data_IF_080169015676
#
_entry.id   IF_080169015676
#
_cell.length_a   1.000
_cell.length_b   1.000
_cell.length_c   1.000
_cell.angle_alpha   90.00
_cell.angle_beta   90.00
_cell.angle_gamma   90.00
#
_symmetry.space_group_name_H-M   'P 1'
#
loop_
_entity.id
_entity.type
_entity.pdbx_description
1 polymer ?
#
# COMPACT_ATOMS: atom_id res chain seq x y z
N UNK A 1 56.91 27.99 -36.66
CA UNK A 1 57.88 26.24 -36.09
C UNK A 1 58.16 26.64 -34.44
N UNK A 2 58.01 26.10 -33.97
CA UNK A 2 58.21 26.09 -32.43
C UNK A 2 57.78 27.02 -30.92
N UNK A 3 57.02 26.30 -30.17
CA UNK A 3 56.61 25.73 -29.29
C UNK A 3 56.74 26.45 -28.10
N UNK A 4 55.22 26.39 -27.42
CA UNK A 4 54.97 25.92 -26.24
C UNK A 4 53.30 26.78 -25.71
N UNK A 5 52.80 26.63 -24.65
CA UNK A 5 52.39 24.88 -24.29
C UNK A 5 50.29 24.87 -24.46
N UNK A 6 50.05 23.71 -24.77
CA UNK A 6 48.73 23.22 -24.67
C UNK A 6 48.70 23.54 -23.05
N UNK A 7 47.95 24.49 -22.18
CA UNK A 7 47.43 24.82 -21.12
C UNK A 7 46.20 24.40 -21.16
N UNK A 8 45.11 23.91 -20.07
CA UNK A 8 43.61 23.19 -20.23
C UNK A 8 42.97 24.12 -20.91
N UNK A 9 41.86 23.51 -21.27
CA UNK A 9 40.58 24.24 -21.70
C UNK A 9 39.96 24.84 -20.20
N UNK A 10 40.51 26.01 -19.83
CA UNK A 10 39.51 26.67 -19.02
C UNK A 10 39.00 28.22 -19.74
N UNK A 11 38.13 28.68 -20.06
CA UNK A 11 38.07 29.81 -21.42
C UNK A 11 38.09 31.12 -20.46
N UNK A 12 38.51 31.71 -20.60
CA UNK A 12 38.64 33.33 -19.90
C UNK A 12 37.04 33.73 -19.68
N UNK A 13 36.87 34.24 -18.78
CA UNK A 13 35.77 34.95 -18.51
C UNK A 13 34.82 35.22 -20.17
N UNK A 14 33.85 35.37 -20.68
CA UNK A 14 33.74 35.85 -21.48
C UNK A 14 33.63 37.28 -22.23
N UNK A 15 33.81 38.32 -21.36
CA UNK A 15 33.98 39.51 -21.71
C UNK A 15 35.53 39.68 -21.95
N UNK A 16 36.58 39.04 -21.31
CA UNK A 16 38.01 39.39 -21.56
C UNK A 16 38.71 38.93 -23.14
N UNK A 17 37.34 38.09 -24.25
CA UNK A 17 37.66 37.07 -25.28
C UNK A 17 37.91 38.43 -25.63
N UNK A 18 37.30 39.40 -25.99
CA UNK A 18 37.43 40.42 -27.26
C UNK A 18 38.84 41.22 -26.86
N UNK A 19 39.76 41.06 -26.21
CA UNK A 19 40.99 41.98 -25.40
C UNK A 19 42.12 40.80 -25.68
N UNK A 20 41.94 39.74 -26.75
CA UNK A 20 43.12 38.81 -26.72
C UNK A 20 43.38 39.35 -28.02
N UNK A 21 44.64 39.40 -27.82
CA UNK A 21 45.97 39.52 -28.78
C UNK A 21 46.72 38.83 -29.17
N UNK A 22 47.93 38.53 -29.99
CA UNK A 22 49.09 38.05 -30.25
C UNK A 22 49.70 37.63 -29.65
N UNK A 23 50.29 38.80 -28.77
CA UNK A 23 50.85 38.92 -27.65
C UNK A 23 49.96 39.39 -26.43
N UNK A 24 50.36 38.70 -25.01
CA UNK A 24 48.86 38.95 -23.89
C UNK A 24 50.06 38.57 -22.68
N UNK A 25 49.27 39.50 -21.91
CA UNK A 25 50.07 39.91 -20.27
C UNK A 25 48.98 39.17 -19.73
N UNK A 26 49.07 38.43 -19.18
CA UNK A 26 47.93 37.90 -18.30
C UNK A 26 48.74 37.54 -16.52
N UNK A 27 47.81 38.04 -15.66
CA UNK A 27 48.24 37.61 -14.31
C UNK A 27 47.49 36.99 -13.34
N UNK A 28 48.11 36.17 -12.77
CA UNK A 28 46.51 34.55 -12.65
C UNK A 28 47.20 34.02 -11.34
N UNK A 29 45.70 33.81 -10.45
CA UNK A 29 45.88 33.34 -9.07
C UNK A 29 45.48 32.15 -9.86
N UNK A 30 46.77 31.14 -8.85
CA UNK A 30 46.12 29.27 -8.64
C UNK A 30 45.36 29.62 -7.83
N UNK A 31 44.50 28.42 -8.18
CA UNK A 31 43.60 28.24 -7.10
C UNK A 31 43.41 25.99 -7.37
N UNK A 32 42.92 25.65 -6.38
CA UNK A 32 43.06 24.31 -6.28
C UNK A 32 42.91 23.30 -7.42
N UNK A 33 41.95 24.15 -8.01
CA UNK A 33 41.35 23.33 -9.25
C UNK A 33 41.90 23.53 -10.42
N UNK A 34 41.83 25.05 -10.48
CA UNK A 34 42.09 25.47 -12.00
C UNK A 34 42.12 27.29 -12.09
N UNK A 35 43.58 27.66 -12.90
CA UNK A 35 43.94 29.33 -12.45
C UNK A 35 42.91 29.87 -13.06
N UNK A 36 42.67 31.02 -11.93
CA UNK A 36 41.80 32.05 -12.74
C UNK A 36 42.78 32.82 -13.14
N UNK A 37 42.07 33.40 -14.31
CA UNK A 37 43.13 34.88 -14.85
C UNK A 37 41.92 35.91 -14.52
N UNK A 38 42.94 36.66 -13.47
CA UNK A 38 42.32 38.12 -13.00
C UNK A 38 42.35 39.36 -13.46
N UNK A 39 43.53 39.25 -14.46
CA UNK A 39 43.77 40.89 -15.64
C UNK A 39 44.31 40.20 -16.94
N UNK A 40 43.96 40.70 -17.39
CA UNK A 40 44.40 40.36 -19.03
C UNK A 40 44.51 41.77 -19.85
N UNK A 41 45.33 42.05 -20.26
CA UNK A 41 46.38 43.00 -21.04
C UNK A 41 46.07 44.52 -20.34
N UNK A 42 46.19 44.68 -19.24
CA UNK A 42 45.95 45.64 -18.10
C UNK A 42 44.23 45.77 -17.53
N UNK A 43 43.11 45.07 -18.08
CA UNK A 43 41.91 45.12 -18.12
C UNK A 43 41.61 43.78 -16.56
N UNK A 44 40.71 44.41 -15.45
CA UNK A 44 40.89 43.24 -14.59
C UNK A 44 39.64 43.05 -14.69
N UNK A 45 39.46 41.92 -13.70
CA UNK A 45 37.90 41.36 -13.15
C UNK A 45 36.84 42.27 -12.67
N UNK A 46 37.61 43.39 -11.89
CA UNK A 46 36.97 44.04 -10.44
C UNK A 46 36.67 45.53 -11.97
N UNK A 47 36.91 46.20 -12.66
CA UNK A 47 36.28 47.19 -13.53
C UNK A 47 34.85 46.58 -14.01
N UNK A 48 34.99 45.41 -14.18
CA UNK A 48 33.21 44.47 -14.70
C UNK A 48 32.29 44.42 -13.86
N UNK A 49 32.72 44.09 -12.69
CA UNK A 49 31.83 43.77 -11.29
C UNK A 49 31.82 45.79 -11.04
N UNK A 50 32.36 46.38 -11.40
CA UNK A 50 31.99 47.91 -10.94
C UNK A 50 30.99 48.02 -12.17
N UNK A 51 31.42 48.08 -13.14
CA UNK A 51 30.23 48.38 -14.62
C UNK A 51 28.82 48.10 -14.19
N UNK A 52 28.93 46.29 -13.77
CA UNK A 52 27.97 45.81 -13.60
C UNK A 52 26.75 46.05 -12.33
N UNK A 53 27.85 46.73 -11.31
CA UNK A 53 27.01 47.58 -10.09
C UNK A 53 26.75 48.97 -10.46
N UNK A 54 27.42 49.96 -11.72
CA UNK A 54 26.54 50.97 -12.41
C UNK A 54 25.58 50.41 -13.08
N UNK A 55 25.26 49.66 -13.77
CA UNK A 55 24.23 49.55 -14.31
C UNK A 55 22.54 49.22 -13.45
N UNK A 56 22.82 48.76 -12.16
CA UNK A 56 22.48 48.28 -11.24
C UNK A 56 21.49 49.51 -10.69
N UNK A 57 22.50 50.70 -11.02
CA UNK A 57 22.34 51.94 -9.65
C UNK A 57 22.04 53.04 -10.81
N UNK A 58 21.17 52.93 -12.05
CA UNK A 58 20.92 54.17 -12.83
C UNK A 58 19.35 53.77 -12.18
N UNK A 59 18.92 55.34 -11.93
CA UNK A 59 17.37 55.06 -11.18
C UNK A 59 16.48 55.43 -12.96
N UNK A 60 15.75 54.41 -13.11
CA UNK A 60 14.72 54.51 -14.07
C UNK A 60 13.83 55.95 -13.52
N UNK A 61 13.85 57.08 -14.21
CA UNK A 61 12.78 58.07 -14.15
C UNK A 61 11.79 57.50 -13.63
N UNK A 62 11.02 57.89 -12.05
CA UNK A 62 10.08 57.22 -11.75
C UNK A 62 8.50 57.56 -12.72
N UNK A 63 8.24 56.89 -13.48
CA UNK A 63 7.03 56.78 -14.11
C UNK A 63 6.23 56.59 -12.70
N UNK A 64 5.74 57.77 -12.29
CA UNK A 64 4.50 57.27 -10.92
C UNK A 64 4.24 56.19 -11.06
N UNK A 65 4.54 55.20 -9.63
CA UNK A 65 3.73 54.00 -9.51
C UNK A 65 1.93 54.42 -9.11
N UNK A 66 1.52 54.77 -9.89
CA UNK A 66 -0.28 54.66 -10.06
C UNK A 66 -0.30 53.10 -9.37
N UNK A 67 -1.00 53.46 -8.08
CA UNK A 67 -1.02 52.76 -7.28
C UNK A 67 -2.82 52.57 -8.12
N UNK A 68 -2.66 51.26 -9.29
CA UNK A 68 -3.76 51.38 -9.75
C UNK A 68 -3.91 50.46 -9.12
N UNK A 69 -5.42 50.71 -8.75
CA UNK A 69 -5.70 49.45 -7.87
C UNK A 69 -5.50 47.78 -8.60
N UNK A 70 -5.32 47.02 -7.96
CA UNK A 70 -4.85 45.68 -8.39
C UNK A 70 -6.25 45.59 -8.77
N UNK A 71 -6.85 45.16 -9.99
CA UNK A 71 -8.38 44.68 -10.17
C UNK A 71 -7.70 43.40 -9.30
N UNK A 72 -8.65 43.80 -8.41
CA UNK A 72 -8.82 42.86 -7.27
C UNK A 72 -9.02 41.53 -7.48
N UNK A 73 -7.87 40.34 -7.94
CA UNK A 73 -7.90 39.27 -8.23
C UNK A 73 -9.09 38.58 -7.78
N UNK A 74 -10.28 38.28 -8.56
CA UNK A 74 -11.53 38.31 -8.09
C UNK A 74 -11.84 36.87 -7.92
N UNK A 75 -11.40 36.60 -6.61
CA UNK A 75 -11.65 34.79 -6.74
C UNK A 75 -13.06 34.98 -6.15
N UNK A 76 -13.67 34.48 -7.35
CA UNK A 76 -15.04 33.75 -7.32
C UNK A 76 -15.15 32.81 -6.14
N UNK A 77 -15.48 32.63 -5.07
CA UNK A 77 -16.15 31.48 -4.58
C UNK A 77 -17.57 31.24 -5.24
N UNK A 78 -17.36 29.81 -6.44
CA UNK A 78 -18.33 29.79 -7.08
C UNK A 78 -19.52 28.81 -6.35
N UNK A 79 -18.91 27.76 -5.89
CA UNK A 79 -19.34 26.98 -4.51
C UNK A 79 -18.64 26.37 -3.65
N UNK A 80 -19.80 25.12 -2.76
CA UNK A 80 -18.98 24.82 -2.02
C UNK A 80 -19.75 23.28 -2.15
N UNK A 81 -19.51 22.14 -2.10
CA UNK A 81 -19.61 21.17 -2.87
C UNK A 81 -18.79 19.54 -1.38
N UNK A 82 -19.15 18.88 -1.58
CA UNK A 82 -19.01 17.26 -0.76
C UNK A 82 -17.85 16.25 -1.60
N UNK A 83 -17.42 16.40 -0.61
CA UNK A 83 -16.34 15.36 -1.66
C UNK A 83 -17.08 13.98 -2.50
N UNK A 84 -16.78 13.94 -2.93
CA UNK A 84 -17.39 12.31 -4.36
C UNK A 84 -16.69 11.20 -3.55
N UNK A 85 -17.25 10.15 -3.84
CA UNK A 85 -16.54 8.90 -3.46
C UNK A 85 -15.24 8.35 -3.57
N UNK A 86 -14.73 8.96 -5.09
CA UNK A 86 -13.24 8.61 -5.10
C UNK A 86 -12.11 9.23 -5.16
N UNK A 87 -13.00 10.64 -4.69
CA UNK A 87 -12.13 11.54 -3.95
C UNK A 87 -11.74 11.08 -2.43
N UNK A 88 -12.65 10.70 -1.76
CA UNK A 88 -12.90 10.38 -0.10
C UNK A 88 -11.59 9.01 -0.12
N UNK A 89 -11.90 7.88 -1.27
CA UNK A 89 -11.06 6.78 -1.42
C UNK A 89 -9.77 7.10 -0.91
N UNK A 90 -8.85 8.19 -1.89
CA UNK A 90 -7.42 8.80 -1.28
C UNK A 90 -7.24 9.46 -0.32
N UNK A 91 -8.06 9.52 0.58
CA UNK A 91 -8.51 10.38 1.63
C UNK A 91 -8.32 9.48 3.29
N UNK A 92 -9.08 8.01 2.67
CA UNK A 92 -9.19 7.09 3.87
C UNK A 92 -8.19 6.30 4.08
N UNK A 93 -7.59 7.20 5.58
CA UNK A 93 -6.38 5.87 6.03
C UNK A 93 -6.64 4.78 5.82
N UNK A 94 -5.20 4.18 5.55
CA UNK A 94 -4.76 2.71 5.44
C UNK A 94 -5.84 1.80 6.46
N UNK A 95 -7.22 1.28 6.27
CA UNK A 95 -7.78 0.51 6.71
C UNK A 95 -7.52 -0.75 7.71
N UNK A 96 -6.64 -0.51 8.41
CA UNK A 96 -6.23 -1.12 9.01
C UNK A 96 -7.11 -1.74 10.19
N UNK A 97 -7.90 -0.81 10.90
CA UNK A 97 -8.29 -1.13 11.79
C UNK A 97 -9.92 -2.27 11.39
N UNK A 98 -10.35 -2.29 9.83
CA UNK A 98 -11.17 -3.19 9.72
C UNK A 98 -10.35 -4.69 9.32
N UNK A 99 -9.10 -4.15 9.00
CA UNK A 99 -8.61 -5.61 8.95
C UNK A 99 -7.95 -6.34 10.13
N UNK A 100 -7.56 -5.62 11.44
CA UNK A 100 -7.32 -5.84 12.38
C UNK A 100 -8.63 -6.57 13.40
N UNK A 101 -9.89 -5.73 13.44
CA UNK A 101 -10.61 -6.59 13.89
C UNK A 101 -11.21 -8.22 13.02
N UNK A 102 -11.38 -8.08 12.08
CA UNK A 102 -11.34 -9.39 10.82
C UNK A 102 -10.09 -10.68 12.09
N UNK A 103 -8.74 -10.12 12.41
CA UNK A 103 -8.25 -11.08 12.77
C UNK A 103 -8.14 -11.53 14.23
N UNK A 104 -8.31 -10.45 14.78
CA UNK A 104 -9.07 -10.33 15.90
C UNK A 104 -10.24 -11.33 16.32
N UNK A 105 -11.50 -11.28 15.32
CA UNK A 105 -12.57 -12.14 15.38
C UNK A 105 -11.80 -13.90 15.01
N UNK A 106 -10.65 -14.07 13.75
CA UNK A 106 -9.91 -15.36 13.47
C UNK A 106 -9.58 -15.90 14.98
N UNK A 107 -8.63 -15.18 15.80
CA UNK A 107 -7.98 -15.01 16.73
C UNK A 107 -9.18 -15.58 17.90
N UNK A 108 -10.31 -15.24 18.14
CA UNK A 108 -11.69 -15.36 19.17
C UNK A 108 -11.93 -16.64 18.74
N UNK A 109 -12.58 -16.72 17.62
CA UNK A 109 -12.84 -18.69 16.99
C UNK A 109 -11.68 -19.47 17.69
N UNK A 110 -10.65 -18.97 17.26
CA UNK A 110 -9.22 -19.84 17.77
C UNK A 110 -8.99 -20.64 18.95
N UNK A 111 -9.24 -19.46 20.25
CA UNK A 111 -9.91 -19.33 21.80
C UNK A 111 -10.81 -20.09 22.00
N UNK A 112 -11.88 -20.05 21.30
CA UNK A 112 -13.27 -20.89 21.44
C UNK A 112 -12.56 -22.49 21.53
N UNK A 113 -11.96 -22.74 20.85
CA UNK A 113 -11.79 -24.39 20.69
C UNK A 113 -10.86 -25.11 21.28
N UNK A 114 -9.99 -23.78 22.45
CA UNK A 114 -9.06 -24.47 23.54
C UNK A 114 -10.25 -23.88 24.84
N UNK A 115 -11.06 -23.23 25.23
CA UNK A 115 -11.47 -22.64 26.29
C UNK A 115 -12.63 -23.67 26.46
N UNK A 116 -12.92 -23.84 28.26
CA UNK A 116 -14.04 -24.79 28.86
C UNK A 116 -15.30 -24.36 27.69
N UNK A 117 -16.55 -24.93 28.06
CA UNK A 117 -17.72 -24.67 27.07
C UNK A 117 -18.41 -23.77 27.54
N UNK A 118 -18.01 -23.19 29.05
CA UNK A 118 -18.69 -21.84 29.84
C UNK A 118 -18.78 -20.84 28.79
N UNK A 119 -17.58 -20.91 28.49
CA UNK A 119 -17.08 -19.42 27.89
C UNK A 119 -17.81 -19.54 26.43
N UNK A 120 -17.45 -20.69 25.81
CA UNK A 120 -17.63 -20.70 24.65
C UNK A 120 -18.73 -19.89 23.76
N UNK A 121 -19.97 -19.87 24.07
CA UNK A 121 -20.74 -19.12 23.50
C UNK A 121 -20.67 -17.14 23.87
N UNK A 122 -19.92 -16.99 25.19
CA UNK A 122 -19.69 -15.31 24.71
C UNK A 122 -18.80 -15.19 23.98
N UNK A 123 -17.45 -16.05 23.94
CA UNK A 123 -16.08 -15.85 22.84
C UNK A 123 -16.86 -16.27 21.25
N UNK A 124 -17.25 -16.84 21.16
CA UNK A 124 -18.19 -17.45 19.65
C UNK A 124 -18.77 -16.13 19.37
N UNK A 125 -19.70 -15.62 20.28
CA UNK A 125 -21.10 -14.05 20.27
C UNK A 125 -20.18 -12.96 20.14
N UNK A 126 -18.93 -12.84 20.73
CA UNK A 126 -17.42 -12.13 20.25
C UNK A 126 -16.93 -11.83 19.51
N UNK A 127 -16.71 -12.94 18.63
CA UNK A 127 -16.36 -13.58 17.27
C UNK A 127 -16.85 -13.26 15.91
N UNK A 128 -18.11 -13.20 16.32
CA UNK A 128 -19.35 -12.97 15.31
C UNK A 128 -19.59 -11.27 14.99
N UNK A 129 -19.92 -10.71 16.65
CA UNK A 129 -20.14 -9.18 16.40
C UNK A 129 -18.78 -8.61 15.59
N UNK A 130 -17.40 -8.92 16.07
CA UNK A 130 -16.07 -8.64 15.70
C UNK A 130 -16.11 -8.64 14.29
N UNK A 131 -16.48 -9.95 13.47
CA UNK A 131 -16.31 -10.08 12.26
C UNK A 131 -17.48 -9.03 11.19
N UNK A 132 -18.88 -9.02 12.01
CA UNK A 132 -19.64 -8.65 11.20
C UNK A 132 -19.78 -6.82 11.16
N UNK A 133 -19.18 -6.51 12.05
CA UNK A 133 -18.48 -4.97 12.28
C UNK A 133 -17.61 -4.90 11.47
N UNK A 134 -16.23 -5.60 11.30
CA UNK A 134 -15.20 -5.84 10.30
C UNK A 134 -15.49 -5.68 8.94
N UNK A 135 -16.66 -6.49 8.53
CA UNK A 135 -17.39 -6.54 7.07
C UNK A 135 -18.25 -5.86 6.79
N UNK A 136 -18.95 -4.79 7.69
CA UNK A 136 -19.42 -3.65 7.56
C UNK A 136 -19.07 -2.67 7.30
N UNK A 137 -17.62 -2.23 8.43
CA UNK A 137 -16.46 -1.40 7.76
C UNK A 137 -15.82 -1.85 6.38
N UNK A 138 -16.03 -2.75 5.64
CA UNK A 138 -15.69 -2.86 4.65
C UNK A 138 -16.05 -2.89 3.33
N UNK A 139 -17.38 -2.82 3.55
CA UNK A 139 -19.24 -2.45 2.60
C UNK A 139 -19.55 -1.48 2.91
N UNK A 140 -19.68 -0.96 4.26
CA UNK A 140 -20.71 0.38 4.91
C UNK A 140 -20.42 1.62 3.54
N UNK A 141 -20.99 2.61 3.13
CA UNK A 141 -20.75 3.48 2.35
C UNK A 141 -20.28 4.65 3.73
N UNK A 142 -19.25 5.36 2.95
CA UNK A 142 -19.04 6.81 3.89
C UNK A 142 -19.91 7.34 4.88
N UNK A 143 -19.85 8.02 5.70
CA UNK A 143 -20.49 8.92 6.46
C UNK A 143 -21.02 10.67 6.13
N UNK A 144 -21.89 10.69 5.77
CA UNK A 144 -22.19 12.19 5.26
C UNK A 144 -21.41 13.01 5.54
N UNK A 145 -20.77 12.91 7.16
CA UNK A 145 -20.02 13.44 7.81
C UNK A 145 -18.79 13.65 7.93
N UNK A 146 -18.20 12.35 7.48
CA UNK A 146 -16.67 12.30 7.25
C UNK A 146 -16.29 11.93 5.60
N UNK A 147 -17.15 13.05 4.92
CA UNK A 147 -16.64 13.30 3.71
C UNK A 147 -15.88 14.77 4.35
N UNK A 148 -15.17 15.46 3.42
CA UNK A 148 -14.74 16.76 3.67
C UNK A 148 -15.60 17.51 2.69
N UNK A 149 -15.20 19.21 2.81
CA UNK A 149 -16.04 20.00 1.91
C UNK A 149 -14.75 20.41 1.15
N UNK A 150 -15.23 20.46 -0.24
CA UNK A 150 -14.54 21.17 -1.29
C UNK A 150 -15.27 22.72 -2.08
N UNK A 151 -14.14 23.69 -2.04
CA UNK A 151 -14.06 24.80 -2.00
C UNK A 151 -13.67 25.10 -3.69
N UNK A 152 -15.06 25.61 -4.62
CA UNK A 152 -15.18 25.54 -5.63
C UNK A 152 -14.89 26.79 -6.45
N UNK A 153 -13.51 27.75 -6.89
CA UNK A 153 -13.08 28.43 -6.63
C UNK A 153 -12.79 29.35 -8.05
N UNK A 154 -12.88 30.60 -8.22
CA UNK A 154 -12.31 30.43 -10.01
C UNK A 154 -11.67 31.95 -9.87
N UNK A 155 -10.31 31.74 -10.73
CA UNK A 155 -9.34 32.71 -10.18
C UNK A 155 -7.85 32.47 -11.18
N UNK A 156 -7.34 33.08 -11.30
CA UNK A 156 -5.97 33.06 -11.99
C UNK A 156 -5.10 32.75 -10.97
N UNK A 157 -4.22 31.61 -11.13
CA UNK A 157 -3.09 30.94 -10.45
C UNK A 157 -2.12 31.43 -11.37
N UNK A 158 -1.17 32.03 -10.11
CA UNK A 158 -0.07 32.77 -10.47
C UNK A 158 1.34 32.09 -9.52
N UNK A 159 2.35 31.99 -10.17
CA UNK A 159 3.68 31.75 -9.55
C UNK A 159 3.91 33.10 -9.06
N UNK A 160 4.13 32.98 -7.75
CA UNK A 160 5.20 34.34 -7.47
C UNK A 160 6.57 34.27 -8.23
N UNK A 161 6.97 34.96 -8.93
CA UNK A 161 8.57 34.70 -9.03
C UNK A 161 8.93 35.34 -8.33
N UNK A 162 9.68 34.99 -7.43
CA UNK A 162 10.73 34.88 -6.34
C UNK A 162 12.19 34.34 -6.87
N UNK A 163 12.65 35.70 -7.38
CA UNK A 163 14.21 35.65 -7.70
C UNK A 163 14.67 34.71 -7.10
N UNK A 164 15.30 33.49 -7.28
CA UNK A 164 16.44 32.23 -6.81
C UNK A 164 16.49 31.15 -7.40
N UNK A 165 17.69 30.48 -7.52
CA UNK A 165 18.27 29.91 -8.90
C UNK A 165 17.78 28.59 -8.34
N UNK A 166 16.77 28.09 -8.00
CA UNK A 166 16.38 27.08 -7.68
C UNK A 166 14.83 26.42 -7.94
N UNK A 167 14.99 26.23 -8.67
CA UNK A 167 13.62 25.67 -9.98
C UNK A 167 12.94 24.79 -8.95
N UNK A 168 12.96 23.92 -8.08
CA UNK A 168 12.68 23.28 -7.36
C UNK A 168 11.31 23.55 -5.84
N UNK A 169 12.63 24.26 -5.21
CA UNK A 169 11.19 25.39 -4.51
C UNK A 169 10.56 26.15 -5.19
N UNK A 170 10.45 27.08 -5.99
CA UNK A 170 10.08 27.91 -7.04
C UNK A 170 8.24 27.18 -7.23
N UNK A 171 8.17 25.97 -7.59
CA UNK A 171 6.92 25.38 -8.34
C UNK A 171 5.92 25.15 -6.79
N UNK A 172 6.59 25.38 -5.41
CA UNK A 172 5.90 24.99 -4.42
C UNK A 172 5.51 26.39 -4.09
N UNK A 173 4.99 27.80 -4.86
CA UNK A 173 4.98 29.01 -4.23
C UNK A 173 3.97 29.33 -5.37
N UNK A 174 2.85 28.13 -5.94
CA UNK A 174 1.83 28.63 -6.91
C UNK A 174 0.64 29.40 -5.63
N UNK A 175 0.23 30.49 -6.00
CA UNK A 175 -1.30 30.99 -5.42
C UNK A 175 -1.86 31.40 -6.19
N UNK A 176 -3.50 31.72 -5.55
CA UNK A 176 -4.88 31.49 -5.99
C UNK A 176 -4.96 33.32 -5.31
N UNK A 177 -4.54 34.51 -5.59
CA UNK A 177 -4.40 35.53 -5.29
C UNK A 177 -3.41 35.18 -3.78
N UNK A 178 -4.21 35.23 -2.48
CA UNK A 178 -3.73 34.83 -1.19
C UNK A 178 -3.52 33.53 -0.88
N UNK A 179 -4.26 32.57 -1.41
CA UNK A 179 -4.40 31.38 -0.84
C UNK A 179 -3.18 30.39 -1.54
N UNK A 180 -1.99 29.75 -0.65
CA UNK A 180 -1.15 29.25 -1.34
C UNK A 180 -1.58 27.85 -2.35
N UNK A 181 -1.93 27.24 -2.95
CA UNK A 181 -1.90 26.00 -3.66
C UNK A 181 -1.10 25.12 -3.69
N UNK A 182 -1.67 23.79 -2.63
CA UNK A 182 -0.64 22.91 -2.77
C UNK A 182 -0.92 21.64 -3.49
N UNK A 183 -0.30 21.66 -4.38
CA UNK A 183 0.02 20.45 -5.60
C UNK A 183 0.52 18.83 -5.61
N UNK A 184 -0.15 17.91 -6.17
CA UNK A 184 0.64 16.60 -5.99
C UNK A 184 1.76 16.44 -6.51
N UNK A 185 2.91 15.44 -6.21
CA UNK A 185 4.25 15.91 -6.59
C UNK A 185 4.62 15.66 -8.17
N UNK A 186 3.08 14.34 -8.81
CA UNK A 186 2.92 14.23 -10.40
C UNK A 186 2.53 14.66 -11.12
N UNK A 187 1.66 15.93 -10.71
CA UNK A 187 0.78 17.13 -11.54
C UNK A 187 1.91 18.08 -11.84
N UNK A 188 3.01 18.38 -11.22
CA UNK A 188 4.28 19.46 -11.75
C UNK A 188 4.56 19.77 -12.91
N UNK A 189 4.51 18.49 -13.85
CA UNK A 189 5.01 19.21 -14.96
C UNK A 189 3.50 19.46 -15.94
N UNK A 190 2.44 19.51 -15.57
CA UNK A 190 1.19 19.80 -16.21
C UNK A 190 0.85 21.11 -15.68
N UNK A 191 1.07 21.60 -15.05
CA UNK A 191 0.50 22.65 -14.12
C UNK A 191 1.05 24.41 -14.66
N UNK A 192 1.64 23.76 -16.09
CA UNK A 192 2.43 25.29 -15.95
C UNK A 192 1.78 25.56 -17.69
N UNK A 193 0.58 25.17 -18.28
CA UNK A 193 0.27 25.16 -19.51
C UNK A 193 -1.09 26.24 -18.87
N UNK A 194 -2.03 26.06 -17.80
CA UNK A 194 -2.90 26.48 -17.23
C UNK A 194 -2.80 27.74 -16.20
N UNK A 195 -1.43 28.14 -16.35
CA UNK A 195 -0.88 29.01 -15.67
C UNK A 195 -1.16 30.64 -16.14
N UNK A 196 -1.26 31.55 -15.00
CA UNK A 196 -2.01 33.02 -15.61
C UNK A 196 -3.57 32.86 -16.40
N UNK A 197 -4.02 31.89 -16.67
CA UNK A 197 -5.43 31.60 -17.27
C UNK A 197 -6.18 31.98 -16.26
N UNK A 198 -7.66 32.23 -16.39
CA UNK A 198 -8.87 32.06 -15.54
C UNK A 198 -9.44 30.74 -15.50
N UNK A 199 -9.08 30.14 -14.34
CA UNK A 199 -9.22 28.41 -14.13
C UNK A 199 -9.94 28.15 -13.27
N UNK A 200 -11.34 27.44 -13.08
CA UNK A 200 -11.84 26.79 -12.20
C UNK A 200 -10.94 26.01 -11.34
N UNK A 201 -10.76 26.42 -10.08
CA UNK A 201 -9.85 25.74 -9.28
C UNK A 201 -10.47 25.37 -8.05
N UNK A 202 -10.84 23.37 -7.55
CA UNK A 202 -11.03 23.01 -6.52
C UNK A 202 -10.03 22.67 -5.63
N UNK A 203 -10.54 23.25 -3.97
CA UNK A 203 -9.31 22.89 -3.27
C UNK A 203 -10.00 22.41 -1.84
N UNK A 204 -9.45 21.90 -1.24
CA UNK A 204 -9.39 21.98 0.30
C UNK A 204 -9.45 22.58 1.24
N UNK A 205 -9.50 22.51 2.21
CA UNK A 205 -9.57 23.67 3.46
C UNK A 205 -8.01 23.80 3.43
N UNK A 206 -7.38 22.48 3.85
CA UNK A 206 -6.07 22.59 3.73
C UNK A 206 -5.07 23.05 2.41
N UNK A 207 -5.80 23.53 1.33
CA UNK A 207 -4.75 23.95 0.74
C UNK A 207 -4.64 23.17 -0.57
N UNK A 208 -4.87 22.05 -0.01
CA UNK A 208 -4.88 20.86 -1.17
C UNK A 208 -5.78 21.07 -2.58
N UNK A 209 -4.97 21.14 -3.41
CA UNK A 209 -5.76 21.02 -4.66
C UNK A 209 -6.22 19.62 -5.51
N UNK A 210 -7.92 19.95 -5.84
CA UNK A 210 -8.16 18.53 -6.41
C UNK A 210 -8.75 18.30 -7.35
N UNK A 211 -8.74 19.65 -7.72
CA UNK A 211 -8.74 19.91 -9.58
C UNK A 211 -8.44 20.92 -10.15
N UNK A 212 -8.12 20.98 -11.22
CA UNK A 212 -7.90 22.59 -11.72
C UNK A 212 -8.11 22.43 -13.27
N UNK A 213 -8.75 23.02 -13.56
CA UNK A 213 -9.49 23.12 -14.98
C UNK A 213 -10.24 22.02 -15.61
N UNK A 214 -9.81 21.88 -17.15
CA UNK A 214 -10.18 20.44 -17.48
C UNK A 214 -9.95 19.34 -17.29
N UNK A 215 -8.70 18.86 -17.64
CA UNK A 215 -7.72 17.89 -17.30
C UNK A 215 -7.14 17.67 -16.49
N UNK A 216 -7.16 18.44 -15.19
CA UNK A 216 -6.33 17.59 -13.36
C UNK A 216 -7.46 17.52 -13.11
N UNK A 217 -8.00 16.76 -12.88
CA UNK A 217 -8.82 16.46 -11.61
C UNK A 217 -8.20 14.71 -10.98
N UNK A 218 -8.60 15.32 -9.34
CA UNK A 218 -8.05 13.56 -8.72
C UNK A 218 -8.98 12.63 -9.02
N UNK A 219 -10.43 13.38 -9.00
CA UNK A 219 -11.83 12.22 -9.48
C UNK A 219 -11.34 11.43 -10.69
N UNK A 220 -10.79 11.88 -11.33
CA UNK A 220 -10.80 11.31 -13.16
C UNK A 220 -9.08 9.86 -12.97
N UNK A 221 -8.25 10.92 -11.99
CA UNK A 221 -6.84 9.79 -11.59
C UNK A 221 -7.70 8.78 -10.80
N UNK A 222 -8.69 8.89 -10.09
CA UNK A 222 -8.87 7.46 -9.46
C UNK A 222 -9.43 6.67 -10.08
N UNK A 223 -10.32 7.07 -10.86
CA UNK A 223 -11.29 6.77 -11.73
C UNK A 223 -10.30 5.48 -12.81
N UNK A 224 -9.36 6.42 -13.58
CA UNK A 224 -8.42 5.99 -14.48
C UNK A 224 -7.48 4.96 -14.05
N UNK A 225 -6.84 5.50 -13.14
CA UNK A 225 -5.71 4.65 -12.13
C UNK A 225 -6.36 4.45 -11.10
N UNK A 226 -7.45 3.59 -10.55
CA UNK A 226 -7.25 3.30 -8.69
C UNK A 226 -6.09 2.70 -8.07
N UNK A 227 -6.05 3.16 -7.12
CA UNK A 227 -4.64 2.90 -5.92
C UNK A 227 -5.17 1.70 -5.67
N UNK A 228 -4.46 0.35 -5.64
CA UNK A 228 -4.82 -1.05 -4.93
C UNK A 228 -4.01 -0.98 -3.64
N UNK A 229 -4.86 -0.48 -2.27
CA UNK A 229 -4.24 -0.79 -1.21
C UNK A 229 -3.71 -2.29 -0.98
N UNK A 230 -2.81 -2.75 -0.82
CA UNK A 230 -2.70 -4.38 -0.79
C UNK A 230 -2.44 -4.51 0.62
N UNK A 231 -1.88 -3.30 1.65
CA UNK A 231 -1.24 -3.67 3.03
C UNK A 231 -2.67 -4.28 3.94
N UNK A 232 -3.85 -3.79 3.65
CA UNK A 232 -4.96 -4.04 4.38
C UNK A 232 -5.06 -6.19 3.96
N UNK A 233 -4.88 -6.88 2.74
CA UNK A 233 -5.07 -7.92 2.41
C UNK A 233 -3.88 -8.34 2.83
N UNK A 234 -2.63 -7.86 3.14
CA UNK A 234 -1.55 -8.73 3.46
C UNK A 234 -1.77 -8.97 4.82
N UNK A 235 -2.12 -7.85 5.63
CA UNK A 235 -2.70 -7.94 6.94
C UNK A 235 -3.84 -9.55 7.37
N UNK A 236 -5.05 -9.53 6.56
CA UNK A 236 -5.54 -10.21 6.52
C UNK A 236 -4.92 -11.66 6.40
N UNK A 237 -4.40 -11.59 5.40
CA UNK A 237 -4.03 -12.78 4.71
C UNK A 237 -2.49 -13.35 5.87
N UNK A 238 -1.88 -12.58 6.14
CA UNK A 238 -0.88 -13.15 7.20
C UNK A 238 -1.83 -13.45 8.96
N UNK A 239 -2.94 -12.76 8.98
CA UNK A 239 -3.47 -13.26 10.24
C UNK A 239 -4.13 -14.60 10.27
N UNK A 240 -4.76 -14.60 9.11
CA UNK A 240 -5.48 -15.86 8.90
C UNK A 240 -4.47 -17.04 8.32
N UNK A 241 -3.19 -16.71 8.12
CA UNK A 241 -2.27 -17.67 8.04
C UNK A 241 -1.49 -18.20 9.50
N UNK A 242 -1.47 -17.47 10.23
CA UNK A 242 -1.20 -16.82 11.80
C UNK A 242 -2.11 -18.33 12.30
N UNK A 243 -3.12 -18.20 12.31
CA UNK A 243 -4.53 -19.06 12.71
C UNK A 243 -4.32 -20.04 11.89
N UNK A 244 -4.29 -20.40 11.35
CA UNK A 244 -3.92 -21.80 10.11
C UNK A 244 -2.45 -22.59 10.97
N UNK A 245 -1.52 -21.86 10.89
CA UNK A 245 -0.67 -22.24 11.35
C UNK A 245 -1.03 -22.75 13.40
N UNK A 246 -1.29 -21.83 13.75
CA UNK A 246 -1.79 -22.42 15.33
C UNK A 246 -3.12 -23.47 15.27
N UNK A 247 -3.99 -23.51 14.72
CA UNK A 247 -4.76 -24.81 14.14
C UNK A 247 -3.90 -25.74 13.79
N UNK A 248 -3.27 -25.75 13.14
CA UNK A 248 -2.26 -27.06 13.01
C UNK A 248 -1.09 -27.82 14.07
N UNK A 249 -0.88 -26.83 14.50
CA UNK A 249 0.48 -27.31 15.45
C UNK A 249 -0.40 -27.31 16.61
N UNK A 250 -1.23 -26.55 17.41
CA UNK A 250 -1.74 -26.79 18.81
C UNK A 250 -3.34 -27.90 19.06
N UNK A 251 -4.12 -28.02 17.53
CA UNK A 251 -5.18 -28.58 17.66
C UNK A 251 -4.75 -30.09 16.93
N UNK A 252 -4.90 -31.29 17.38
CA UNK A 252 -4.61 -32.75 16.95
C UNK A 252 -5.40 -32.88 15.75
N UNK A 253 -5.25 -32.01 14.15
CA UNK A 253 -5.97 -31.57 13.13
C UNK A 253 -5.39 -33.16 12.03
N UNK A 254 -4.83 -33.43 12.34
CA UNK A 254 -3.50 -34.29 12.00
C UNK A 254 -4.93 -35.99 11.19
N UNK A 255 -5.47 -36.34 12.37
CA UNK A 255 -6.48 -37.25 12.52
C UNK A 255 -7.69 -36.81 10.77
N UNK A 256 -8.38 -35.26 11.25
CA UNK A 256 -9.29 -35.40 10.53
C UNK A 256 -8.76 -34.31 9.28
N UNK A 257 -7.90 -34.21 9.13
CA UNK A 257 -7.11 -33.60 7.88
C UNK A 257 -6.45 -34.90 6.85
N UNK A 258 -5.97 -35.80 7.47
CA UNK A 258 -6.16 -37.87 6.80
C UNK A 258 -7.14 -37.90 6.25
N UNK A 259 -8.56 -37.58 6.92
CA UNK A 259 -10.15 -37.95 6.82
C UNK A 259 -10.52 -37.47 5.49
N UNK A 260 -10.26 -36.13 5.50
CA UNK A 260 -10.61 -35.26 4.07
C UNK A 260 -9.39 -35.75 2.86
N UNK A 261 -8.19 -35.97 3.01
CA UNK A 261 -7.89 -36.13 2.30
C UNK A 261 -7.60 -37.32 1.51
N UNK A 262 -8.07 -38.05 2.64
CA UNK A 262 -8.55 -39.19 2.03
C UNK A 262 -10.06 -39.55 1.60
N UNK A 263 -11.20 -38.75 2.08
CA UNK A 263 -12.25 -38.74 1.11
C UNK A 263 -11.95 -37.86 -0.32
N UNK A 264 -11.07 -37.09 -0.53
CA UNK A 264 -10.55 -36.07 -1.32
C UNK A 264 -10.11 -37.24 -2.51
N UNK A 265 -9.73 -37.91 -2.49
CA UNK A 265 -9.05 -39.27 -3.00
C UNK A 265 -9.63 -40.30 -3.31
N UNK A 266 -10.87 -40.62 -3.11
CA UNK A 266 -12.16 -41.32 -3.01
C UNK A 266 -11.70 -42.41 -2.13
N UNK A 267 -12.38 -42.52 -1.30
CA UNK A 267 -11.98 -43.05 -0.08
C UNK A 267 -13.38 -44.60 -0.46
N UNK A 268 -13.06 -45.52 -0.82
CA UNK A 268 -13.66 -46.82 -1.76
C UNK A 268 -14.47 -47.39 0.01
N UNK A 269 -15.65 -47.77 -0.19
CA UNK A 269 -16.39 -48.74 1.11
C UNK A 269 -15.49 -50.63 0.26
N UNK A 270 -14.64 -50.68 1.43
CA UNK A 270 -14.46 -52.25 0.87
C UNK A 270 -15.03 -52.83 2.04
N UNK A 271 -16.14 -53.56 1.64
CA UNK A 271 -17.07 -55.22 1.62
C UNK A 271 -16.02 -56.45 1.89
N UNK A 272 -15.53 -56.65 3.02
CA UNK A 272 -14.28 -57.92 2.73
C UNK A 272 -15.46 -59.09 3.71
N UNK A 273 -16.01 -60.09 2.99
CA UNK A 273 -16.74 -60.96 3.40
C UNK A 273 -15.56 -62.25 3.34
N UNK A 274 -14.84 -61.95 3.49
CA UNK A 274 -13.42 -63.31 3.83
C UNK A 274 -11.77 -62.37 3.94
N UNK A 275 -11.30 -62.86 4.96
CA UNK A 275 -9.72 -62.49 5.50
C UNK A 275 -9.14 -62.66 4.39
N UNK A 276 -9.09 -63.11 3.55
CA UNK A 276 -8.22 -63.69 2.32
C UNK A 276 -8.66 -62.24 1.21
N UNK A 277 -9.76 -61.71 0.88
CA UNK A 277 -9.72 -60.41 0.73
C UNK A 277 -9.89 -59.44 1.05
N UNK A 278 -9.60 -59.12 2.83
CA UNK A 278 -9.04 -58.41 3.53
C UNK A 278 -7.58 -58.00 3.37
N UNK A 279 -6.84 -58.96 3.49
CA UNK A 279 -5.69 -59.09 3.49
C UNK A 279 -5.03 -58.55 2.08
N UNK A 280 -5.34 -58.91 1.23
CA UNK A 280 -5.10 -58.65 -0.59
C UNK A 280 -5.73 -56.93 -0.48
N UNK A 281 -6.50 -56.26 0.15
CA UNK A 281 -7.37 -54.98 0.05
C UNK A 281 -6.54 -53.84 0.32
N UNK A 282 -5.78 -54.47 1.40
CA UNK A 282 -4.32 -53.13 1.75
C UNK A 282 -4.81 -52.23 1.90
N UNK A 283 -5.43 -51.89 3.24
CA UNK A 283 -6.67 -50.90 4.25
C UNK A 283 -5.41 -49.88 4.73
N UNK A 284 -6.45 -48.64 3.87
CA UNK A 284 -5.57 -47.36 4.09
C UNK A 284 -6.39 -46.43 5.65
N UNK A 285 -5.78 -45.46 6.25
CA UNK A 285 -6.15 -44.80 6.91
C UNK A 285 -7.33 -43.98 6.61
N UNK A 286 -8.58 -44.34 7.09
CA UNK A 286 -9.97 -43.42 6.05
C UNK A 286 -10.81 -44.42 5.45
N UNK A 287 -10.14 -45.92 5.19
CA UNK A 287 -11.47 -46.72 4.68
C UNK A 287 -12.59 -46.99 5.31
N UNK A 288 -13.65 -47.04 5.15
CA UNK A 288 -14.89 -47.67 5.86
C UNK A 288 -15.02 -48.65 5.73
N UNK A 289 -14.61 -49.54 6.23
CA UNK A 289 -14.62 -51.42 6.16
C UNK A 289 -16.16 -51.71 6.95
N UNK A 290 -16.76 -52.63 5.85
CA UNK A 290 -18.51 -53.61 6.36
C UNK A 290 -17.66 -54.58 6.38
N UNK A 291 -17.10 -55.26 7.72
CA UNK A 291 -17.00 -56.14 7.71
C UNK A 291 -18.12 -57.17 8.35
N UNK A 292 -18.30 -58.61 7.47
CA UNK A 292 -19.56 -59.59 7.30
C UNK A 292 -18.71 -61.09 7.67
N UNK A 293 -18.87 -61.57 8.82
CA UNK A 293 -18.32 -62.94 8.85
C UNK A 293 -18.99 -63.83 9.35
N UNK A 294 -18.88 -65.51 9.10
CA UNK A 294 -19.58 -66.53 9.56
C UNK A 294 -18.35 -67.17 10.71
N UNK A 295 -18.95 -67.45 11.89
CA UNK A 295 -17.82 -67.85 12.94
C UNK A 295 -18.42 -69.02 13.15
N UNK A 296 -17.80 -70.22 13.36
CA UNK A 296 -18.33 -71.46 14.16
C UNK A 296 -17.79 -71.39 16.06
N UNK A 297 -18.54 -72.17 16.57
CA UNK A 297 -18.24 -71.92 18.11
C UNK A 297 -17.17 -73.45 18.35
N UNK A 298 -15.80 -73.48 18.60
CA UNK A 298 -15.01 -74.50 19.25
C UNK A 298 -15.70 -75.46 20.21
N UNK A 299 -16.31 -76.32 20.42
CA UNK A 299 -16.73 -77.71 21.02
C UNK A 299 -15.34 -78.14 21.38
N UNK A 300 -14.30 -77.93 22.68
CA UNK A 300 -13.46 -78.71 23.61
C UNK A 300 -14.41 -80.08 23.88
N UNK A 301 -14.57 -81.16 22.52
CA UNK A 301 -14.14 -82.56 23.35
C UNK A 301 -13.31 -83.04 23.47
N UNK A 302 -12.71 -82.61 24.60
CA UNK A 302 -11.50 -83.47 25.22
C UNK A 302 -11.45 -83.46 26.94
N UNK A 303 -11.98 -84.67 27.41
CA UNK A 303 -11.52 -85.33 28.48
C UNK A 303 -12.26 -84.30 29.74
N UNK A 304 -12.40 -83.25 29.91
CA UNK A 304 -12.61 -82.55 31.00
C UNK A 304 -14.27 -81.69 31.19
N UNK A 305 -14.87 -81.65 31.19
CA UNK A 305 -16.21 -80.60 31.38
C UNK A 305 -17.18 -81.13 32.42
N UNK A 306 -16.65 -80.31 33.51
CA UNK A 306 -17.25 -79.86 34.88
C UNK A 306 -18.76 -79.22 34.58
N UNK A 307 -20.03 -79.57 34.60
CA UNK A 307 -21.04 -78.72 34.44
C UNK A 307 -20.85 -77.80 35.38
N UNK A 308 -20.95 -76.59 34.92
CA UNK A 308 -21.34 -75.30 36.39
C UNK A 308 -22.72 -75.67 36.56
N UNK A 309 -23.29 -75.66 37.40
CA UNK A 309 -24.89 -76.35 37.49
C UNK A 309 -26.05 -75.04 38.16
N UNK A 310 -25.31 -73.63 36.99
CA UNK A 310 -26.16 -72.48 37.15
C UNK A 310 -26.19 -72.12 35.97
N UNK A 311 -26.63 -72.43 34.80
CA UNK A 311 -27.34 -72.09 33.30
C UNK A 311 -28.27 -73.24 32.54
N UNK A 312 -29.52 -72.52 32.71
CA UNK A 312 -30.18 -73.55 31.70
C UNK A 312 -30.08 -74.16 30.51
N UNK A 313 -28.60 -73.45 29.61
CA UNK A 313 -28.64 -73.29 28.39
C UNK A 313 -27.12 -74.24 28.29
N UNK A 314 -27.56 -75.53 27.33
CA UNK A 314 -26.78 -76.56 27.21
C UNK A 314 -25.99 -75.96 25.72
N UNK A 315 -25.08 -76.88 25.07
CA UNK A 315 -23.60 -77.29 25.25
C UNK A 315 -22.62 -76.27 24.67
N UNK A 316 -23.59 -74.96 24.05
CA UNK A 316 -22.42 -74.30 23.06
C UNK A 316 -21.85 -73.33 23.78
N UNK A 317 -20.75 -73.61 24.28
CA UNK A 317 -19.43 -72.16 24.63
C UNK A 317 -19.19 -71.71 23.35
N UNK A 318 -19.72 -70.70 23.22
CA UNK A 318 -19.01 -69.62 22.18
C UNK A 318 -17.78 -68.52 22.74
N UNK A 319 -17.39 -68.67 23.64
CA UNK A 319 -16.52 -67.76 24.11
C UNK A 319 -15.49 -67.17 23.30
N UNK A 320 -14.92 -68.33 22.53
CA UNK A 320 -13.93 -68.71 21.16
C UNK A 320 -14.65 -69.05 19.82
N UNK A 321 -14.59 -67.86 18.92
CA UNK A 321 -15.16 -67.94 17.92
C UNK A 321 -14.22 -67.71 16.90
N UNK A 322 -13.90 -69.08 16.84
CA UNK A 322 -13.09 -69.52 15.12
C UNK A 322 -13.47 -68.90 13.93
N UNK A 323 -12.95 -67.97 13.04
CA UNK A 323 -13.00 -67.22 12.07
C UNK A 323 -12.24 -68.75 10.96
N UNK A 324 -13.23 -68.77 9.46
CA UNK A 324 -12.53 -69.96 8.95
C UNK A 324 -11.98 -68.97 7.42
#
# INVERSE_FOLDING_TARGET
MALLPRFGRSPPAPFLEQYINDENTVELIHTDSLPLVISLNGHTLQEYMQETRGYALQPVPSTQASIRGEESEQIELLNIRKETHEEYALSRPRGLREALLIVASFLMFFFCLITPDVFVPWLAGGALLLLGAGLWGLFAPPAKSSLREIHCLRGTPRRWELFGENDQEQINNISLGIIDLVYPAHWQPYIAQDLGQQTDIDIYLDRHVVRQGRYLSLHDEVKNFPLQHWLRSTIIAAGSLLVLFMLLFWIPLDMPLKFTLSWMKGAQTIEATSVKQLADAGVRVGDTLRISGTGMCNIRTSGTWSAKTNSPFLPFDCSQIIWK
#
